data_IF_496239166516
#
_entry.id   IF_496239166516
#
_cell.length_a   1.000
_cell.length_b   1.000
_cell.length_c   1.000
_cell.angle_alpha   90.00
_cell.angle_beta   90.00
_cell.angle_gamma   90.00
#
_symmetry.space_group_name_H-M   'P 1'
#
loop_
_entity.id
_entity.type
_entity.pdbx_description
1 polymer ?
#
# COMPACT_ATOMS: atom_id res chain seq x y z
N UNK A 1 4.85 19.06 21.22
CA UNK A 1 3.99 20.51 20.68
C UNK A 1 4.29 21.52 21.97
N UNK A 2 4.68 22.68 21.56
CA UNK A 2 4.51 24.18 22.34
C UNK A 2 3.52 25.10 21.64
N UNK A 3 2.09 24.67 22.27
CA UNK A 3 1.39 25.18 21.80
C UNK A 3 1.11 25.05 19.96
N UNK A 4 0.44 25.84 18.91
CA UNK A 4 0.28 25.42 17.66
C UNK A 4 1.59 25.05 16.69
N UNK A 5 2.80 25.06 17.54
CA UNK A 5 4.13 24.75 17.47
C UNK A 5 5.07 23.30 17.86
N UNK A 6 5.41 22.68 16.22
CA UNK A 6 6.21 21.80 16.47
C UNK A 6 8.05 21.96 16.81
N UNK A 7 8.29 21.62 17.57
CA UNK A 7 10.03 21.98 18.26
C UNK A 7 10.44 21.05 17.43
N UNK A 8 11.79 21.07 16.54
CA UNK A 8 12.67 20.14 16.01
C UNK A 8 14.22 20.41 16.66
N UNK A 9 14.66 18.81 16.95
CA UNK A 9 16.07 19.73 17.83
C UNK A 9 16.51 18.46 17.19
N UNK A 10 18.12 19.09 16.92
CA UNK A 10 19.12 17.86 16.05
C UNK A 10 20.39 18.90 16.43
N UNK A 11 21.66 18.24 17.37
CA UNK A 11 22.28 18.65 18.01
C UNK A 11 22.41 20.26 18.66
N UNK A 12 23.03 21.30 17.79
CA UNK A 12 22.71 22.85 17.92
C UNK A 12 21.83 23.33 17.28
N UNK A 13 20.96 22.67 16.33
CA UNK A 13 20.27 23.34 15.42
C UNK A 13 18.83 23.12 16.35
N UNK A 14 18.29 24.22 16.08
CA UNK A 14 16.10 24.49 16.38
C UNK A 14 15.82 24.57 15.72
N UNK A 15 14.72 24.01 15.09
CA UNK A 15 13.82 24.68 14.34
C UNK A 15 12.42 24.71 15.31
N UNK A 16 11.23 25.63 14.50
CA UNK A 16 10.11 25.99 15.29
C UNK A 16 9.47 26.00 14.10
N UNK A 17 8.31 24.69 14.05
CA UNK A 17 7.21 24.64 12.83
C UNK A 17 5.95 25.04 13.20
N UNK A 18 5.16 25.32 12.48
CA UNK A 18 3.73 25.58 12.57
C UNK A 18 2.64 24.65 12.56
N UNK A 19 2.02 24.25 13.05
CA UNK A 19 1.02 23.14 13.28
C UNK A 19 -0.62 23.30 12.75
N UNK A 20 -0.96 22.17 12.30
CA UNK A 20 -2.73 22.23 12.34
C UNK A 20 -2.91 21.09 13.15
N UNK A 21 -4.31 21.45 13.97
CA UNK A 21 -4.88 20.61 14.55
C UNK A 21 -5.00 18.90 13.82
N UNK A 22 -4.91 18.14 14.63
CA UNK A 22 -4.80 17.00 14.31
C UNK A 22 -5.92 16.49 14.21
N UNK A 23 -7.12 16.95 15.14
CA UNK A 23 -8.55 16.73 14.18
C UNK A 23 -8.91 17.31 12.37
N UNK A 24 -8.20 18.26 12.10
CA UNK A 24 -8.49 18.31 10.71
C UNK A 24 -7.59 17.81 9.41
N UNK A 25 -7.30 16.79 10.07
CA UNK A 25 -6.44 15.57 9.26
C UNK A 25 -7.91 14.44 8.73
N UNK A 26 -8.03 14.16 7.67
CA UNK A 26 -9.21 13.33 7.06
C UNK A 26 -8.70 11.82 7.79
N UNK A 27 -9.57 10.89 8.51
CA UNK A 27 -9.80 9.54 8.73
C UNK A 27 -10.00 8.54 7.58
N UNK A 28 -9.01 8.09 7.45
CA UNK A 28 -9.22 6.93 6.38
C UNK A 28 -10.49 6.04 7.58
N UNK A 29 -11.08 5.56 6.76
CA UNK A 29 -12.41 4.69 7.30
C UNK A 29 -11.86 3.15 7.23
N UNK A 30 -11.48 2.46 8.23
CA UNK A 30 -11.36 0.69 8.26
C UNK A 30 -12.57 0.17 7.00
N UNK A 31 -11.94 -0.53 6.50
CA UNK A 31 -12.35 -0.98 5.22
C UNK A 31 -11.89 -2.72 5.35
N UNK A 32 -13.14 -3.64 5.59
CA UNK A 32 -12.79 -4.81 5.75
C UNK A 32 -12.26 -5.53 4.22
N UNK A 33 -11.15 -6.27 4.41
CA UNK A 33 -10.72 -6.91 3.51
C UNK A 33 -11.59 -8.31 2.78
N UNK A 34 -11.90 -8.26 1.63
CA UNK A 34 -12.25 -9.48 1.34
C UNK A 34 -11.67 -10.94 1.16
N UNK A 35 -10.35 -10.43 0.92
CA UNK A 35 -9.51 -11.78 0.66
C UNK A 35 -7.91 -11.16 1.38
N UNK A 36 -6.95 -11.90 1.82
CA UNK A 36 -5.87 -11.52 2.77
C UNK A 36 -4.93 -12.77 2.16
N UNK A 37 -3.53 -12.49 2.40
CA UNK A 37 -2.77 -13.29 1.69
C UNK A 37 -1.04 -12.61 2.05
N UNK A 38 -0.34 -13.04 2.40
CA UNK A 38 1.07 -12.67 2.24
C UNK A 38 1.76 -12.88 1.26
N UNK A 39 2.84 -12.29 0.91
CA UNK A 39 3.85 -12.40 -0.36
C UNK A 39 5.06 -11.68 0.04
N UNK A 40 6.24 -11.98 -0.21
CA UNK A 40 7.56 -11.18 -0.27
C UNK A 40 7.41 -9.72 -0.75
N UNK A 41 7.58 -8.70 0.52
CA UNK A 41 7.87 -7.62 -0.32
C UNK A 41 8.33 -7.41 -1.79
N UNK A 42 9.81 -8.09 -2.11
CA UNK A 42 10.38 -8.11 -2.81
C UNK A 42 9.94 -8.76 -4.54
N UNK A 43 8.71 -9.55 -4.07
CA UNK A 43 8.11 -10.02 -5.19
C UNK A 43 6.69 -9.23 -5.29
N UNK A 44 6.22 -8.62 -4.81
CA UNK A 44 5.03 -7.40 -5.01
C UNK A 44 5.91 -6.09 -5.78
N UNK A 45 7.04 -5.92 -5.72
CA UNK A 45 7.78 -4.87 -5.53
C UNK A 45 8.03 -5.06 -7.39
N UNK A 46 8.24 -6.23 -7.49
CA UNK A 46 9.13 -6.78 -9.20
C UNK A 46 7.24 -6.80 -9.63
N UNK A 47 6.57 -6.80 -9.43
CA UNK A 47 5.24 -7.12 -9.75
C UNK A 47 4.82 -5.81 -10.58
N UNK A 48 4.80 -4.55 -9.48
CA UNK A 48 4.64 -3.44 -9.88
C UNK A 48 5.37 -2.54 -10.67
N UNK A 49 6.97 -2.81 -10.64
CA UNK A 49 7.78 -2.31 -11.61
C UNK A 49 7.81 -3.13 -12.99
N UNK A 50 7.70 -4.56 -12.96
CA UNK A 50 7.48 -4.74 -14.45
C UNK A 50 5.88 -4.40 -15.39
N UNK A 51 5.14 -4.22 -14.74
CA UNK A 51 3.79 -3.55 -15.85
C UNK A 51 3.71 -2.32 -15.12
N UNK A 52 4.00 -0.94 -14.22
CA UNK A 52 3.66 -0.09 -14.28
C UNK A 52 3.85 1.25 -15.62
N UNK A 53 4.78 1.23 -16.43
CA UNK A 53 4.61 1.83 -17.65
C UNK A 53 3.80 1.47 -18.41
N UNK A 54 2.41 0.18 -18.16
CA UNK A 54 1.39 -0.02 -19.36
C UNK A 54 0.63 0.49 -19.23
N UNK A 55 0.15 1.89 -17.40
CA UNK A 55 -0.90 2.46 -17.16
C UNK A 55 -1.25 3.66 -18.03
N UNK A 56 -2.63 3.62 -18.67
CA UNK A 56 -2.35 4.98 -18.95
C UNK A 56 -2.33 6.25 -18.13
N UNK A 57 -2.36 7.29 -18.52
CA UNK A 57 -2.34 8.59 -17.50
C UNK A 57 -3.69 9.66 -17.80
N UNK A 58 -3.98 9.66 -16.97
CA UNK A 58 -5.22 10.72 -17.12
C UNK A 58 -6.12 10.29 -18.13
N UNK A 59 -6.61 9.16 -18.44
CA UNK A 59 -7.22 8.42 -19.16
C UNK A 59 -8.89 8.69 -18.64
N UNK A 60 -9.92 8.90 -19.53
CA UNK A 60 -11.49 9.04 -18.93
C UNK A 60 -12.02 7.79 -18.59
N UNK A 61 -11.43 6.89 -19.41
CA UNK A 61 -11.24 5.33 -18.77
C UNK A 61 -10.69 5.18 -17.50
N UNK A 62 -11.63 5.03 -16.37
CA UNK A 62 -10.65 5.39 -14.68
C UNK A 62 -9.79 3.77 -14.82
N UNK A 63 -10.71 2.93 -15.09
CA UNK A 63 -9.83 1.78 -14.89
C UNK A 63 -8.84 1.01 -16.01
N UNK A 64 -8.10 2.16 -16.49
CA UNK A 64 -6.72 1.91 -16.87
C UNK A 64 -5.68 2.50 -16.54
N UNK A 65 -5.64 4.06 -15.27
CA UNK A 65 -5.22 4.61 -14.85
C UNK A 65 -4.68 4.24 -13.32
N UNK A 66 -4.51 2.93 -13.57
CA UNK A 66 -4.36 1.97 -12.18
C UNK A 66 -3.40 0.80 -12.63
N UNK A 67 -3.62 -0.30 -12.32
CA UNK A 67 -3.22 -1.86 -12.47
C UNK A 67 -4.29 -3.19 -11.99
N UNK A 68 -4.39 -3.75 -12.33
CA UNK A 68 -5.04 -5.22 -12.11
C UNK A 68 -4.37 -5.93 -11.29
N UNK A 69 -4.75 -6.44 -9.88
CA UNK A 69 -4.55 -7.69 -9.56
C UNK A 69 -5.40 -8.71 -9.33
N UNK A 70 -5.26 -9.83 -9.90
CA UNK A 70 -5.68 -10.54 -9.44
C UNK A 70 -5.11 -12.12 -8.67
N UNK A 71 -5.77 -12.74 -7.58
CA UNK A 71 -5.42 -13.79 -7.19
C UNK A 71 -6.14 -14.99 -7.50
N UNK A 72 -5.50 -16.34 -7.70
CA UNK A 72 -6.06 -17.12 -8.26
C UNK A 72 -5.69 -18.59 -7.05
N UNK A 73 -6.89 -19.62 -6.55
CA UNK A 73 -6.70 -20.37 -5.32
C UNK A 73 -5.45 -21.60 -6.13
N UNK A 74 -4.54 -21.64 -5.93
CA UNK A 74 -3.37 -22.71 -6.59
C UNK A 74 -4.01 -24.64 -5.60
N UNK A 75 -4.43 -24.55 -6.51
CA UNK A 75 -5.24 -26.19 -6.32
C UNK A 75 -3.85 -27.02 -6.18
N UNK A 76 -3.33 -27.30 -5.32
CA UNK A 76 -2.39 -28.24 -5.07
C UNK A 76 -3.56 -29.89 -5.22
N UNK A 77 -2.40 -30.64 -5.94
CA UNK A 77 -3.64 -32.12 -5.93
C UNK A 77 -3.14 -32.93 -5.23
N UNK A 78 -3.73 -33.19 -3.88
CA UNK A 78 -3.53 -34.20 -3.28
C UNK A 78 -3.38 -35.47 -3.72
N UNK A 79 -1.79 -36.02 -4.12
CA UNK A 79 -1.54 -37.02 -4.32
C UNK A 79 -2.21 -37.96 -3.49
N UNK A 80 -2.65 -38.80 -3.87
CA UNK A 80 -3.41 -39.76 -3.30
C UNK A 80 -2.21 -40.95 -3.22
N UNK A 81 -1.38 -41.57 -2.09
CA UNK A 81 -0.78 -42.86 -2.27
C UNK A 81 -1.26 -43.73 -2.76
N UNK A 82 -0.36 -44.21 -4.04
CA UNK A 82 -0.39 -45.36 -4.77
C UNK A 82 -0.01 -46.47 -3.97
N UNK A 83 -1.49 -47.11 -3.55
CA UNK A 83 -1.49 -48.45 -3.05
C UNK A 83 -1.02 -49.36 -3.64
N UNK A 84 0.42 -50.29 -3.71
CA UNK A 84 0.69 -51.49 -4.60
C UNK A 84 -0.22 -52.43 -4.08
#
# INVERSE_FOLDING_TARGET
>A
LEGDRMLVRSGRSRFSLSTLPAADFPNLDDWPSEVEFTLPQATMKRLIEATQFSMAHQDVRYYLNGKLFETALSYTPLRTPETG
#
